data_IF_403587390772
#
_entry.id   IF_403587390772
#
_cell.length_a   1.000
_cell.length_b   1.000
_cell.length_c   1.000
_cell.angle_alpha   90.00
_cell.angle_beta   90.00
_cell.angle_gamma   90.00
#
_symmetry.space_group_name_H-M   'P 1'
#
loop_
_entity.id
_entity.type
_entity.pdbx_description
1 polymer ?
#
# COMPACT_ATOMS: atom_id res chain seq x y z
N UNK A 1 -51.57 8.40 21.13
CA UNK A 1 -51.95 7.14 21.32
C UNK A 1 -50.62 6.33 21.37
N UNK A 2 -50.14 6.10 22.52
CA UNK A 2 -48.47 5.49 22.24
C UNK A 2 -49.13 4.18 21.83
N UNK A 3 -48.31 3.89 20.73
CA UNK A 3 -48.57 2.76 20.16
C UNK A 3 -47.13 1.65 20.54
N UNK A 4 -47.48 1.06 21.29
CA UNK A 4 -46.76 -0.22 21.93
C UNK A 4 -46.07 -0.98 21.19
N UNK A 5 -44.85 -0.84 20.61
CA UNK A 5 -43.99 -2.10 19.84
C UNK A 5 -44.63 -3.41 20.01
N UNK A 6 -44.23 -4.35 19.06
CA UNK A 6 -44.64 -5.82 19.28
C UNK A 6 -43.53 -5.98 20.31
N UNK A 7 -43.73 -7.36 20.93
CA UNK A 7 -42.68 -7.66 22.35
C UNK A 7 -41.89 -7.98 21.33
N UNK A 8 -40.57 -7.94 22.18
CA UNK A 8 -39.23 -8.10 21.55
C UNK A 8 -38.73 -9.46 21.05
N UNK A 9 -38.40 -9.84 19.79
CA UNK A 9 -37.67 -11.06 19.40
C UNK A 9 -36.59 -11.42 20.19
N UNK A 10 -35.93 -12.93 20.34
CA UNK A 10 -34.93 -13.10 20.81
C UNK A 10 -33.36 -12.36 20.08
N UNK A 11 -33.64 -11.16 18.61
CA UNK A 11 -32.25 -10.56 18.51
C UNK A 11 -32.24 -9.23 19.55
N UNK A 12 -33.55 -9.04 20.21
CA UNK A 12 -33.67 -7.82 21.53
C UNK A 12 -33.71 -8.25 22.81
N UNK A 13 -33.16 -9.54 23.00
CA UNK A 13 -32.96 -9.89 24.53
C UNK A 13 -31.40 -9.10 25.18
N UNK A 14 -31.70 -8.29 26.61
CA UNK A 14 -30.53 -6.92 26.79
C UNK A 14 -31.03 -6.45 26.46
N UNK A 15 -32.00 -5.30 25.58
CA UNK A 15 -32.06 -4.24 25.44
C UNK A 15 -32.95 -3.10 26.28
N UNK A 16 -33.35 -4.22 27.34
CA UNK A 16 -34.15 -3.73 28.41
C UNK A 16 -35.47 -2.63 27.67
N UNK A 17 -36.52 -2.20 27.97
CA UNK A 17 -37.48 -1.91 27.28
C UNK A 17 -37.12 -0.65 26.32
N UNK A 18 -37.64 -0.66 25.14
CA UNK A 18 -37.56 0.46 23.85
C UNK A 18 -38.93 1.31 23.76
N UNK A 19 -38.38 2.17 24.03
CA UNK A 19 -39.26 3.51 23.75
C UNK A 19 -38.77 4.48 22.91
N UNK A 20 -40.10 5.18 22.16
CA UNK A 20 -39.93 6.32 21.02
C UNK A 20 -39.67 7.81 21.63
N UNK A 21 -38.95 8.04 21.58
CA UNK A 21 -38.35 9.70 22.00
C UNK A 21 -38.10 10.54 20.52
N UNK A 22 -38.26 12.01 21.30
CA UNK A 22 -38.00 12.82 19.99
C UNK A 22 -36.84 12.69 19.66
N UNK A 23 -35.35 12.04 20.22
CA UNK A 23 -34.43 11.72 20.13
C UNK A 23 -34.26 10.11 19.32
N UNK A 24 -35.03 9.81 19.18
CA UNK A 24 -35.54 8.40 18.31
C UNK A 24 -35.35 7.36 19.33
N UNK A 25 -35.11 6.36 18.84
CA UNK A 25 -35.22 5.24 19.64
C UNK A 25 -34.77 4.99 20.87
N UNK A 26 -35.32 4.12 21.89
CA UNK A 26 -34.14 4.86 23.45
C UNK A 26 -34.53 3.64 24.01
N UNK A 27 -33.31 2.66 23.90
CA UNK A 27 -33.30 1.91 25.38
C UNK A 27 -33.44 2.10 26.82
N UNK A 28 -34.30 1.53 27.66
CA UNK A 28 -34.27 1.76 28.98
C UNK A 28 -32.59 1.61 29.83
N UNK A 29 -32.22 0.46 28.92
CA UNK A 29 -30.65 0.13 29.89
C UNK A 29 -29.34 0.97 28.94
N UNK A 30 -29.04 1.20 27.83
CA UNK A 30 -28.64 1.38 26.70
C UNK A 30 -28.77 3.45 26.67
N UNK A 31 -29.44 3.59 26.69
CA UNK A 31 -29.94 4.89 26.13
C UNK A 31 -30.59 5.30 24.58
N UNK A 32 -29.84 5.98 23.93
CA UNK A 32 -30.19 6.45 22.34
C UNK A 32 -28.55 6.23 21.79
N UNK A 33 -28.68 6.50 20.45
CA UNK A 33 -27.92 6.04 19.77
C UNK A 33 -26.68 7.24 19.74
N UNK A 34 -27.60 8.53 19.51
CA UNK A 34 -27.06 9.80 19.97
C UNK A 34 -26.12 10.23 21.41
N UNK A 35 -26.78 9.42 22.50
CA UNK A 35 -26.70 9.38 23.54
C UNK A 35 -26.50 8.01 24.69
N UNK A 36 -26.02 7.65 24.36
CA UNK A 36 -25.59 6.37 24.87
C UNK A 36 -25.79 6.28 26.74
N UNK A 37 -26.42 5.01 27.57
CA UNK A 37 -25.60 5.28 28.97
C UNK A 37 -24.36 4.91 29.06
N UNK A 38 -23.54 6.09 29.69
CA UNK A 38 -22.54 5.50 29.60
C UNK A 38 -22.26 4.47 30.81
N UNK A 39 -21.30 4.07 30.49
CA UNK A 39 -20.97 2.79 31.37
C UNK A 39 -20.71 2.40 32.74
N UNK A 40 -19.85 3.82 33.56
CA UNK A 40 -20.47 3.82 34.71
C UNK A 40 -21.73 4.20 35.24
N UNK A 41 -22.46 3.93 34.51
CA UNK A 41 -24.22 4.57 34.91
C UNK A 41 -25.08 2.94 34.44
N UNK A 42 -24.24 2.23 33.79
CA UNK A 42 -24.91 0.52 33.50
C UNK A 42 -24.71 0.07 34.66
N UNK A 43 -25.73 -0.93 35.54
CA UNK A 43 -25.96 -1.47 36.68
C UNK A 43 -25.35 -3.08 36.18
N UNK A 44 -23.88 -3.02 35.80
CA UNK A 44 -23.30 -4.07 35.14
C UNK A 44 -22.19 -4.84 37.27
N UNK A 45 -23.15 -5.42 37.46
CA UNK A 45 -22.95 -6.08 38.99
C UNK A 45 -21.76 -7.28 38.77
N UNK A 46 -21.81 -7.32 37.49
CA UNK A 46 -20.82 -8.75 37.31
C UNK A 46 -20.36 -8.94 36.30
N UNK A 47 -18.97 -9.16 35.99
CA UNK A 47 -18.36 -9.52 35.08
C UNK A 47 -17.68 -10.78 34.59
N UNK A 48 -17.88 -11.74 33.84
CA UNK A 48 -17.04 -13.23 33.78
C UNK A 48 -15.49 -12.91 34.20
N UNK A 49 -14.76 -14.18 34.59
CA UNK A 49 -13.43 -13.89 34.64
C UNK A 49 -12.71 -13.65 33.69
N UNK A 50 -13.02 -14.09 32.23
CA UNK A 50 -12.52 -13.49 30.97
C UNK A 50 -12.72 -12.23 30.97
N UNK A 51 -13.80 -11.54 30.56
CA UNK A 51 -13.83 -10.71 30.86
C UNK A 51 -13.08 -9.36 31.61
N UNK A 52 -13.29 -9.56 32.82
CA UNK A 52 -12.44 -9.16 33.57
C UNK A 52 -10.40 -9.39 33.55
N UNK A 53 -10.08 -10.28 32.80
CA UNK A 53 -8.76 -10.21 32.42
C UNK A 53 -8.37 -10.08 31.14
N UNK A 54 -9.60 -9.97 30.02
CA UNK A 54 -9.55 -9.17 29.29
C UNK A 54 -9.69 -7.65 29.29
N UNK A 55 -10.57 -7.12 30.43
CA UNK A 55 -10.36 -5.67 30.35
C UNK A 55 -8.96 -5.00 31.43
N UNK A 56 -8.59 -5.78 31.87
CA UNK A 56 -7.11 -5.68 32.94
C UNK A 56 -5.99 -5.65 31.73
N UNK A 57 -6.30 -6.80 30.92
CA UNK A 57 -5.13 -6.31 29.36
C UNK A 57 -5.09 -5.51 29.10
N UNK A 58 -6.31 -4.77 28.24
CA UNK A 58 -6.72 -3.75 27.60
C UNK A 58 -6.08 -2.29 28.92
N UNK A 59 -6.97 -2.34 30.06
CA UNK A 59 -6.24 -1.17 30.19
C UNK A 59 -4.78 -1.01 30.05
N UNK A 60 -4.08 -2.04 31.09
CA UNK A 60 -2.65 -2.35 31.48
C UNK A 60 -1.72 -1.61 30.19
N UNK A 61 -2.27 -2.40 29.13
CA UNK A 61 -1.74 -2.03 27.50
C UNK A 61 -1.83 -0.45 27.63
N UNK A 62 -3.21 0.21 27.35
CA UNK A 62 -3.36 1.37 27.43
C UNK A 62 -2.87 2.38 28.27
N UNK A 63 -2.77 2.02 29.36
CA UNK A 63 -1.99 3.46 30.75
C UNK A 63 -0.66 3.28 29.91
N UNK A 64 0.11 1.44 30.06
CA UNK A 64 1.45 1.71 29.38
C UNK A 64 2.00 2.72 28.36
N UNK A 65 1.04 2.38 27.22
CA UNK A 65 1.13 2.90 25.69
C UNK A 65 0.85 4.83 26.41
N UNK A 66 -0.01 5.01 27.10
CA UNK A 66 -0.33 6.45 27.07
C UNK A 66 0.32 7.32 28.22
N UNK A 67 1.63 6.76 29.17
CA UNK A 67 2.19 7.15 30.30
C UNK A 67 3.14 8.44 29.27
N UNK A 68 3.74 7.88 28.18
CA UNK A 68 4.82 8.79 27.28
C UNK A 68 4.13 9.85 26.37
N UNK A 69 3.29 9.92 26.10
CA UNK A 69 2.53 10.57 25.12
C UNK A 69 1.11 10.65 25.37
N UNK A 70 0.93 11.94 24.83
CA UNK A 70 -0.55 13.05 24.66
C UNK A 70 -1.18 12.80 23.45
N UNK A 71 -1.66 12.08 23.03
CA UNK A 71 -2.82 11.81 21.51
C UNK A 71 -2.49 12.84 20.48
N UNK A 72 -1.22 13.05 19.92
CA UNK A 72 -0.54 14.02 18.77
C UNK A 72 -1.15 13.61 17.73
N UNK A 73 -1.84 13.10 17.37
CA UNK A 73 -2.35 13.27 15.39
C UNK A 73 -2.02 14.38 15.15
N UNK A 74 -1.14 14.68 14.51
CA UNK A 74 -0.95 16.04 13.63
C UNK A 74 -0.36 15.82 12.21
N UNK A 75 -1.45 17.23 11.74
CA UNK A 75 -1.66 16.77 10.41
C UNK A 75 -1.29 18.48 9.93
N UNK A 76 -0.38 18.58 9.09
CA UNK A 76 0.07 19.76 8.01
C UNK A 76 -0.41 19.66 6.63
N UNK A 77 -1.20 20.08 5.88
CA UNK A 77 -1.36 20.23 4.69
C UNK A 77 -0.83 21.17 4.20
N UNK A 78 -0.37 21.31 3.15
CA UNK A 78 0.42 22.44 2.31
C UNK A 78 -0.41 22.23 0.69
N UNK A 79 -1.01 23.55 0.64
CA UNK A 79 -0.69 23.59 -0.97
C UNK A 79 -0.85 25.09 -1.77
N UNK A 80 -0.26 24.60 -2.75
CA UNK A 80 0.40 25.72 -3.80
C UNK A 80 -0.05 25.71 -4.93
N UNK A 81 0.27 26.65 -6.08
CA UNK A 81 -0.28 26.70 -7.23
C UNK A 81 0.62 24.94 -8.10
N UNK A 82 1.69 24.93 -7.30
CA UNK A 82 2.69 23.74 -7.93
C UNK A 82 2.64 22.59 -7.52
N UNK A 83 1.45 22.48 -6.57
CA UNK A 83 1.25 21.05 -5.61
C UNK A 83 0.91 20.65 -4.22
N UNK A 84 0.42 19.87 -3.84
CA UNK A 84 -0.08 19.40 -2.94
C UNK A 84 0.74 18.56 -1.88
N UNK A 85 0.46 19.15 -0.65
CA UNK A 85 1.71 18.46 0.02
C UNK A 85 1.22 18.02 1.58
N UNK A 86 1.41 16.75 2.24
CA UNK A 86 0.45 16.20 3.94
C UNK A 86 2.07 16.22 4.68
N UNK A 87 1.95 16.07 5.77
CA UNK A 87 2.54 15.59 6.73
C UNK A 87 1.89 15.61 7.90
N UNK A 88 2.31 13.64 8.27
CA UNK A 88 1.47 13.45 9.48
C UNK A 88 1.74 12.86 10.18
N UNK A 89 1.75 12.47 11.86
CA UNK A 89 2.65 12.57 12.77
C UNK A 89 1.77 11.81 13.56
N UNK A 90 1.80 10.30 14.11
CA UNK A 90 1.12 9.31 14.27
C UNK A 90 1.62 8.97 16.26
N UNK A 91 1.40 9.00 16.65
CA UNK A 91 1.75 8.92 18.21
C UNK A 91 0.98 8.56 19.46
N UNK A 92 1.29 7.39 20.38
CA UNK A 92 1.77 6.24 19.74
C UNK A 92 1.09 5.34 18.76
N UNK A 93 1.86 4.92 17.95
CA UNK A 93 1.48 3.89 17.09
C UNK A 93 1.60 2.67 17.46
N UNK A 94 -0.20 2.02 17.71
CA UNK A 94 -0.32 1.25 18.68
C UNK A 94 0.11 -0.33 17.66
N UNK A 95 0.42 -1.31 18.88
CA UNK A 95 1.09 -2.46 18.46
C UNK A 95 0.20 -3.66 17.99
N UNK A 96 -0.88 -3.54 17.44
CA UNK A 96 -1.86 -4.32 16.59
C UNK A 96 -1.96 -3.84 15.25
N UNK A 97 -1.56 -2.43 14.72
CA UNK A 97 -1.14 -1.92 12.94
C UNK A 97 -0.41 -2.92 12.55
N UNK A 98 -1.46 -2.56 11.13
CA UNK A 98 -0.24 -3.75 9.98
C UNK A 98 0.95 -3.11 9.56
N UNK A 99 1.44 -1.89 10.32
CA UNK A 99 2.90 -1.57 10.36
C UNK A 99 3.83 -2.83 11.08
N UNK A 100 3.43 -3.33 12.36
CA UNK A 100 4.39 -4.14 12.90
C UNK A 100 5.64 -4.68 11.89
N UNK A 101 5.51 -5.67 10.52
CA UNK A 101 5.90 -6.30 9.72
C UNK A 101 7.06 -5.97 9.26
N UNK A 102 6.91 -4.39 9.06
CA UNK A 102 7.78 -3.71 8.10
C UNK A 102 8.89 -2.89 9.34
N UNK A 103 8.01 -2.18 10.58
CA UNK A 103 8.89 -1.91 11.75
C UNK A 103 10.10 -3.06 11.97
N UNK A 104 9.72 -4.23 11.89
CA UNK A 104 10.54 -5.51 12.78
C UNK A 104 11.17 -5.30 11.34
N UNK A 105 11.39 -5.17 10.18
CA UNK A 105 12.32 -5.84 9.39
C UNK A 105 13.13 -3.96 9.01
N UNK A 106 12.75 -3.00 9.25
CA UNK A 106 13.40 -1.68 9.27
C UNK A 106 14.17 -1.66 10.93
N UNK A 107 14.13 -2.05 11.70
CA UNK A 107 14.61 -2.04 12.35
C UNK A 107 15.41 -0.19 12.99
N UNK A 108 16.74 -0.36 13.08
CA UNK A 108 17.08 1.23 13.45
C UNK A 108 18.04 1.38 11.88
N UNK A 109 17.46 0.53 11.04
CA UNK A 109 18.48 1.11 9.95
C UNK A 109 17.30 2.34 9.15
N UNK A 110 18.64 3.25 7.99
CA UNK A 110 17.67 4.27 7.87
C UNK A 110 17.67 4.39 6.45
N UNK A 111 17.20 4.73 5.69
CA UNK A 111 17.22 4.78 4.00
C UNK A 111 17.99 5.83 3.77
N UNK A 112 19.13 5.95 3.03
CA UNK A 112 20.02 7.48 2.79
C UNK A 112 19.34 7.63 1.68
N UNK A 113 20.38 9.57 1.37
CA UNK A 113 19.74 10.45 0.42
C UNK A 113 20.28 9.66 -1.31
N UNK A 114 20.96 8.98 -1.25
CA UNK A 114 21.12 7.85 -3.03
C UNK A 114 20.54 6.73 -2.52
N UNK A 115 20.32 5.81 -1.39
CA UNK A 115 19.86 4.52 -1.55
C UNK A 115 18.85 4.24 -2.92
N UNK A 116 18.67 3.06 -3.09
CA UNK A 116 17.87 2.48 -3.89
C UNK A 116 17.92 3.07 -5.86
N UNK A 117 19.20 3.64 -5.79
CA UNK A 117 19.43 3.92 -7.33
C UNK A 117 17.98 5.29 -7.61
N UNK A 118 18.22 5.91 -7.34
CA UNK A 118 17.15 7.22 -7.69
C UNK A 118 17.81 8.01 -8.92
N UNK A 119 17.47 7.49 -9.96
CA UNK A 119 17.88 8.13 -10.97
C UNK A 119 16.73 8.09 -12.35
N UNK A 120 17.22 9.74 -13.33
CA UNK A 120 16.41 9.90 -14.13
C UNK A 120 15.86 8.61 -15.62
N UNK A 121 14.71 8.75 -15.67
CA UNK A 121 14.02 8.09 -16.39
C UNK A 121 13.47 6.75 -15.30
N UNK A 122 13.38 6.86 -13.55
CA UNK A 122 12.65 5.82 -13.34
C UNK A 122 11.10 6.25 -13.33
N UNK A 123 10.44 5.24 -13.61
CA UNK A 123 8.78 5.14 -13.63
C UNK A 123 8.22 5.37 -12.33
N UNK A 124 9.08 4.71 -11.50
CA UNK A 124 8.94 4.04 -10.09
C UNK A 124 9.94 3.81 -9.81
N UNK A 125 10.27 4.15 -8.33
CA UNK A 125 11.12 3.71 -7.63
C UNK A 125 10.66 3.65 -5.86
N UNK A 126 10.76 2.64 -5.71
CA UNK A 126 10.63 2.55 -4.16
C UNK A 126 11.61 1.61 -3.28
N UNK A 127 11.70 2.45 -2.21
CA UNK A 127 12.94 1.86 -1.09
C UNK A 127 12.44 1.66 0.37
N UNK A 128 13.29 0.86 1.00
CA UNK A 128 13.50 0.56 2.10
C UNK A 128 14.04 0.13 2.99
N UNK A 129 14.33 0.68 3.97
CA UNK A 129 15.35 0.66 5.26
C UNK A 129 15.49 -1.01 5.68
N UNK A 130 16.77 -1.71 5.66
CA UNK A 130 16.97 -2.81 6.38
C UNK A 130 17.65 -3.00 7.50
N UNK A 131 17.33 -3.53 8.70
CA UNK A 131 18.09 -3.43 9.66
C UNK A 131 18.97 -5.15 9.52
N UNK A 132 19.66 -5.45 9.55
CA UNK A 132 20.07 -7.15 9.06
C UNK A 132 20.09 -7.24 11.47
N UNK A 133 20.26 -6.49 11.65
CA UNK A 133 20.13 -6.85 13.38
C UNK A 133 18.91 -7.07 13.51
N UNK A 134 17.72 -6.98 13.06
CA UNK A 134 16.49 -6.59 13.19
C UNK A 134 16.12 -8.10 13.56
N UNK A 135 14.80 -8.44 14.28
CA UNK A 135 14.43 -9.95 14.77
C UNK A 135 14.09 -10.88 13.62
N UNK A 136 13.04 -10.27 12.56
CA UNK A 136 12.83 -10.59 11.44
C UNK A 136 13.49 -10.97 10.37
N UNK A 137 14.93 -9.99 10.27
CA UNK A 137 15.99 -10.51 9.83
C UNK A 137 17.02 -11.51 9.80
N UNK A 138 16.68 -11.52 11.02
CA UNK A 138 17.66 -12.62 11.72
C UNK A 138 17.23 -14.06 11.65
N UNK A 139 15.71 -13.83 11.63
CA UNK A 139 14.96 -15.38 11.47
C UNK A 139 15.34 -15.80 10.34
N UNK A 140 15.14 -14.97 9.18
CA UNK A 140 15.52 -15.17 7.50
C UNK A 140 16.80 -15.69 7.28
N UNK A 141 17.88 -15.15 8.50
CA UNK A 141 19.14 -15.46 8.15
C UNK A 141 19.24 -17.07 8.57
N UNK A 142 18.61 -16.81 10.00
CA UNK A 142 18.47 -18.52 10.63
C UNK A 142 18.04 -19.51 9.44
N UNK A 143 16.73 -19.01 9.15
CA UNK A 143 16.36 -20.02 7.58
C UNK A 143 17.20 -20.12 6.74
N UNK A 144 17.70 -19.06 5.95
CA UNK A 144 18.85 -19.31 5.24
C UNK A 144 19.90 -20.27 5.20
N UNK A 145 20.05 -20.42 6.69
CA UNK A 145 20.98 -21.35 6.92
C UNK A 145 21.14 -22.63 7.13
N UNK A 146 19.88 -23.00 6.57
CA UNK A 146 19.22 -24.13 6.68
C UNK A 146 19.65 -24.73 5.17
N UNK A 147 20.03 -23.59 4.27
CA UNK A 147 20.08 -24.00 2.41
C UNK A 147 21.46 -24.71 2.48
N UNK A 148 22.55 -24.58 3.67
CA UNK A 148 24.00 -25.09 3.32
C UNK A 148 24.23 -25.58 4.63
N UNK A 149 23.55 -26.92 5.19
CA UNK A 149 24.06 -27.26 6.72
C UNK A 149 25.41 -27.47 6.67
N UNK A 150 25.75 -26.71 7.73
CA UNK A 150 27.02 -27.09 8.20
C UNK A 150 28.52 -25.49 7.81
N UNK A 151 27.63 -24.71 7.00
CA UNK A 151 28.09 -23.24 7.40
C UNK A 151 27.93 -22.71 8.37
N UNK A 152 28.53 -22.36 9.56
CA UNK A 152 28.33 -21.69 10.58
C UNK A 152 28.71 -20.43 10.03
N UNK A 153 28.76 -19.87 9.21
CA UNK A 153 28.65 -18.40 8.57
C UNK A 153 26.92 -17.66 8.85
N UNK A 154 26.89 -16.45 8.65
CA UNK A 154 26.19 -15.38 8.74
C UNK A 154 25.99 -15.15 7.13
N UNK A 155 24.58 -15.83 6.46
CA UNK A 155 24.46 -15.99 5.03
C UNK A 155 23.94 -14.76 4.59
N UNK A 156 23.27 -13.97 5.21
CA UNK A 156 23.13 -12.63 4.98
C UNK A 156 23.68 -11.33 5.70
N UNK A 157 24.91 -11.69 6.14
CA UNK A 157 26.06 -10.69 6.43
C UNK A 157 26.21 -9.68 5.13
N UNK A 158 26.14 -10.06 4.50
CA UNK A 158 26.49 -8.96 3.58
C UNK A 158 25.49 -7.98 2.83
N UNK A 159 24.65 -7.90 3.48
CA UNK A 159 23.43 -7.10 3.52
C UNK A 159 23.21 -5.60 4.08
N UNK A 160 23.42 -4.69 2.84
CA UNK A 160 23.43 -2.92 3.80
C UNK A 160 22.45 -2.73 4.08
N UNK A 161 21.64 -1.58 4.08
CA UNK A 161 21.20 -0.84 4.96
C UNK A 161 19.50 -0.76 3.73
N UNK A 162 19.60 -0.69 2.69
CA UNK A 162 18.53 -0.79 1.89
C UNK A 162 18.00 -2.19 0.85
N UNK A 163 16.89 -1.88 0.63
CA UNK A 163 16.73 -2.49 -0.46
C UNK A 163 15.81 -1.54 -1.46
N UNK A 164 15.54 -1.83 -2.78
CA UNK A 164 15.13 -1.16 -3.65
C UNK A 164 14.37 -2.06 -5.06
N UNK A 165 13.08 -1.38 -5.12
CA UNK A 165 12.64 -2.33 -6.44
C UNK A 165 11.93 -0.71 -7.18
N UNK A 166 12.34 -0.81 -8.41
CA UNK A 166 12.50 0.34 -9.27
C UNK A 166 11.83 -0.04 -10.59
N UNK A 167 11.50 0.89 -11.52
CA UNK A 167 10.98 0.61 -12.83
C UNK A 167 11.68 1.91 -13.99
N UNK A 168 12.07 1.27 -14.65
CA UNK A 168 12.51 2.20 -16.12
C UNK A 168 11.49 2.68 -16.84
N UNK A 169 11.73 3.69 -17.79
CA UNK A 169 10.51 4.09 -18.48
C UNK A 169 10.90 3.04 -19.56
N UNK A 170 10.12 2.17 -20.31
CA UNK A 170 10.30 1.63 -21.93
C UNK A 170 8.96 1.55 -22.54
N UNK A 171 8.86 1.13 -24.06
CA UNK A 171 7.73 1.21 -24.20
C UNK A 171 6.64 0.30 -24.04
N UNK A 172 6.93 -0.67 -23.38
CA UNK A 172 6.19 -1.77 -22.66
C UNK A 172 5.00 -1.11 -22.42
N UNK A 173 5.29 -0.12 -21.27
CA UNK A 173 4.39 0.26 -20.90
C UNK A 173 3.08 0.91 -21.47
N UNK A 174 3.35 1.27 -22.48
CA UNK A 174 2.40 1.85 -24.06
C UNK A 174 1.65 0.83 -24.26
N UNK A 175 2.62 -0.49 -24.46
CA UNK A 175 1.51 -2.00 -24.57
C UNK A 175 0.86 -2.17 -23.48
N UNK A 176 1.18 -2.67 -22.62
CA UNK A 176 0.63 -2.63 -21.49
C UNK A 176 -0.75 -1.97 -21.41
N UNK A 177 -0.60 -0.48 -21.64
CA UNK A 177 -1.65 0.31 -21.60
C UNK A 177 -2.51 -0.39 -22.59
N UNK A 178 -2.39 -0.73 -23.60
CA UNK A 178 -3.32 -1.39 -24.38
C UNK A 178 -3.48 -2.65 -24.50
N UNK A 179 -3.43 -3.21 -23.48
CA UNK A 179 -4.11 -4.89 -22.78
C UNK A 179 -4.21 -4.30 -21.52
N UNK A 180 -5.49 -3.36 -21.00
CA UNK A 180 -5.88 -3.32 -19.78
C UNK A 180 -6.73 -3.97 -19.47
N UNK A 181 -7.65 -4.92 -20.54
CA UNK A 181 -8.93 -5.61 -20.21
C UNK A 181 -8.18 -6.64 -19.54
N UNK A 182 -6.95 -7.40 -20.23
CA UNK A 182 -6.11 -8.47 -19.50
C UNK A 182 -4.67 -8.45 -19.18
N UNK A 183 -4.72 -7.50 -18.29
CA UNK A 183 -3.85 -6.63 -17.66
C UNK A 183 -2.82 -8.04 -16.74
N UNK A 184 -3.20 -8.49 -16.14
CA UNK A 184 -2.71 -10.00 -15.24
C UNK A 184 -1.86 -10.89 -16.30
N UNK A 185 -3.14 -11.27 -17.14
CA UNK A 185 -2.42 -12.08 -18.28
C UNK A 185 -1.37 -12.00 -18.88
N UNK A 186 -1.57 -10.40 -19.58
CA UNK A 186 -0.67 -10.20 -20.29
C UNK A 186 0.77 -9.80 -19.54
N UNK A 187 0.79 -9.03 -18.44
CA UNK A 187 1.90 -9.14 -17.38
C UNK A 187 2.59 -10.48 -17.51
N UNK A 188 1.98 -11.96 -16.98
CA UNK A 188 2.44 -12.74 -16.92
C UNK A 188 2.86 -13.44 -18.23
N UNK A 189 2.67 -13.06 -19.66
CA UNK A 189 3.48 -13.62 -20.65
C UNK A 189 4.80 -12.68 -20.84
N UNK A 190 4.84 -11.33 -20.43
CA UNK A 190 5.63 -10.54 -20.42
C UNK A 190 6.38 -10.22 -19.41
N UNK A 191 6.73 -10.53 -18.64
CA UNK A 191 7.04 -10.40 -17.27
C UNK A 191 8.61 -10.62 -17.62
N UNK A 192 9.16 -11.20 -18.78
CA UNK A 192 10.81 -11.30 -18.66
C UNK A 192 11.58 -10.21 -19.02
N UNK A 193 10.33 -9.23 -20.25
CA UNK A 193 10.42 -7.86 -20.27
C UNK A 193 10.16 -6.96 -20.23
N UNK A 194 9.56 -7.16 -18.62
CA UNK A 194 9.03 -5.78 -17.90
C UNK A 194 10.39 -5.05 -16.91
N UNK A 195 10.77 -3.64 -17.32
CA UNK A 195 12.33 -3.33 -16.96
C UNK A 195 11.99 -2.59 -15.57
N UNK A 196 11.97 -3.75 -14.70
CA UNK A 196 12.03 -4.17 -13.05
C UNK A 196 13.15 -4.60 -12.80
N UNK A 197 13.82 -4.07 -11.60
CA UNK A 197 14.63 -4.31 -11.14
C UNK A 197 14.62 -4.48 -9.94
N UNK A 198 15.29 -5.26 -9.17
CA UNK A 198 15.25 -5.53 -7.17
C UNK A 198 16.80 -5.30 -7.42
N UNK A 199 17.13 -4.15 -6.14
CA UNK A 199 18.42 -3.88 -6.17
C UNK A 199 18.72 -3.68 -4.72
N UNK A 200 19.28 -4.82 -4.05
CA UNK A 200 20.00 -5.22 -2.63
C UNK A 200 21.42 -4.26 -2.33
N UNK A 201 21.49 -3.31 -1.38
CA UNK A 201 22.65 -2.81 -0.83
C UNK A 201 23.40 -3.59 -0.48
N UNK A 202 25.02 -3.59 -0.20
CA UNK A 202 26.17 -4.46 -0.35
C UNK A 202 27.13 -3.74 0.81
N UNK A 203 27.05 -4.45 1.84
CA UNK A 203 27.93 -4.03 3.23
C UNK A 203 29.10 -4.49 3.22
N UNK A 204 29.31 -5.85 2.39
CA UNK A 204 30.57 -6.91 2.42
C UNK A 204 30.30 -7.63 1.40
N UNK A 205 31.24 -7.37 0.29
CA UNK A 205 31.29 -8.10 -1.11
C UNK A 205 31.64 -9.30 -1.03
N UNK A 206 32.75 -9.78 0.01
CA UNK A 206 33.54 -10.98 0.28
C UNK A 206 32.10 -12.15 0.81
N UNK A 207 31.61 -11.47 1.24
CA UNK A 207 30.30 -12.10 2.42
C UNK A 207 29.17 -12.20 0.86
N UNK A 208 29.04 -11.50 0.14
CA UNK A 208 28.17 -11.75 -0.90
C UNK A 208 28.46 -12.81 -1.79
N UNK A 209 29.92 -12.74 -2.07
CA UNK A 209 30.36 -13.74 -3.35
C UNK A 209 30.10 -15.14 -2.33
N UNK A 210 30.39 -15.34 -1.27
CA UNK A 210 30.11 -16.75 -0.46
C UNK A 210 28.78 -16.97 -1.06
N UNK A 211 27.43 -15.94 -0.40
CA UNK A 211 26.52 -16.32 -0.09
C UNK A 211 26.04 -16.29 -1.75
N UNK A 212 26.51 -15.96 -2.63
CA UNK A 212 25.89 -16.39 -4.07
C UNK A 212 26.64 -17.28 -5.01
N UNK A 213 27.81 -17.92 -4.01
CA UNK A 213 28.20 -19.48 -3.86
C UNK A 213 27.54 -20.66 -3.61
N UNK A 214 27.05 -20.37 -2.59
CA UNK A 214 26.27 -21.19 -1.63
C UNK A 214 24.35 -21.47 -2.30
N UNK A 215 23.78 -19.94 -3.00
CA UNK A 215 22.77 -20.01 -3.52
C UNK A 215 23.05 -20.99 -5.18
N UNK A 216 24.21 -20.46 -5.68
CA UNK A 216 24.41 -21.29 -6.82
C UNK A 216 24.55 -23.11 -6.79
N UNK A 217 25.48 -23.68 -5.28
CA UNK A 217 25.44 -24.86 -4.91
C UNK A 217 23.82 -25.41 -5.07
N UNK A 218 23.54 -24.53 -4.32
CA UNK A 218 21.73 -25.38 -3.70
C UNK A 218 21.03 -25.48 -5.01
N UNK A 219 21.11 -24.73 -5.98
CA UNK A 219 20.37 -24.61 -6.86
C UNK A 219 20.91 -25.57 -8.06
N UNK A 220 22.33 -26.06 -7.94
CA UNK A 220 22.82 -26.76 -9.11
C UNK A 220 22.31 -28.37 -8.23
N UNK A 221 22.47 -28.40 -7.04
CA UNK A 221 21.93 -29.50 -6.04
C UNK A 221 20.80 -29.67 -6.24
N UNK A 222 19.96 -28.73 -6.35
CA UNK A 222 18.62 -29.27 -6.30
C UNK A 222 17.74 -29.29 -7.54
N UNK A 223 18.57 -29.06 -8.79
CA UNK A 223 17.65 -29.27 -10.17
C UNK A 223 19.20 -29.03 -10.95
N UNK A 224 19.70 -30.46 -10.68
CA UNK A 224 21.07 -30.56 -11.92
C UNK A 224 20.99 -30.71 -13.10
N UNK A 225 21.54 -29.74 -13.49
CA UNK A 225 21.30 -29.40 -15.48
C UNK A 225 20.34 -29.23 -15.80
N UNK A 226 19.11 -28.26 -15.16
CA UNK A 226 18.03 -27.89 -15.30
C UNK A 226 18.48 -26.70 -15.46
N UNK A 227 19.27 -25.71 -14.61
CA UNK A 227 19.16 -23.87 -14.66
C UNK A 227 20.74 -24.06 -15.51
N UNK A 228 21.37 -22.90 -16.02
CA UNK A 228 22.23 -22.97 -16.89
C UNK A 228 22.91 -21.29 -16.62
N UNK A 229 23.87 -20.69 -16.37
CA UNK A 229 24.69 -20.08 -15.88
C UNK A 229 25.32 -19.02 -16.61
N UNK A 230 25.00 -18.47 -17.37
CA UNK A 230 26.11 -17.59 -18.59
C UNK A 230 26.75 -16.41 -17.97
N UNK A 231 28.27 -16.44 -17.85
CA UNK A 231 28.88 -15.13 -17.28
C UNK A 231 29.09 -14.44 -18.69
N UNK A 232 28.28 -13.06 -18.59
CA UNK A 232 28.33 -12.16 -19.66
C UNK A 232 29.29 -11.10 -19.52
N UNK A 233 29.15 -10.12 -19.70
CA UNK A 233 30.17 -8.97 -19.78
C UNK A 233 29.75 -7.79 -20.46
N UNK A 234 29.33 -6.56 -19.50
CA UNK A 234 29.33 -4.84 -20.30
C UNK A 234 30.23 -4.11 -20.10
N UNK A 235 30.82 -3.61 -20.89
CA UNK A 235 32.16 -3.07 -20.96
C UNK A 235 32.97 -3.71 -20.16
N UNK A 236 33.34 -3.20 -18.78
CA UNK A 236 34.17 -3.64 -17.45
C UNK A 236 33.40 -4.69 -16.49
N UNK A 237 32.46 -4.46 -16.74
CA UNK A 237 31.38 -5.30 -15.70
C UNK A 237 30.98 -6.66 -15.95
N UNK A 238 31.52 -7.79 -15.12
CA UNK A 238 30.70 -9.20 -15.22
C UNK A 238 29.32 -9.20 -14.23
N UNK A 239 28.67 -9.56 -15.39
CA UNK A 239 27.13 -10.25 -14.77
C UNK A 239 26.79 -11.60 -14.97
N UNK A 240 25.66 -12.25 -14.55
CA UNK A 240 25.36 -13.36 -14.58
C UNK A 240 23.89 -13.59 -15.28
N UNK A 241 23.74 -14.66 -16.55
CA UNK A 241 22.26 -14.73 -16.63
C UNK A 241 22.03 -15.91 -16.09
N UNK A 242 20.78 -16.40 -15.34
CA UNK A 242 20.29 -17.68 -15.26
C UNK A 242 19.58 -17.87 -16.00
N UNK A 243 18.98 -19.12 -16.63
CA UNK A 243 18.04 -19.67 -17.63
C UNK A 243 17.75 -21.11 -16.98
N UNK A 244 16.77 -21.35 -18.24
CA UNK A 244 16.95 -22.79 -18.49
C UNK A 244 18.06 -23.32 -19.63
N UNK A 245 18.69 -24.87 -19.12
CA UNK A 245 19.28 -25.44 -19.49
C UNK A 245 18.30 -26.14 -21.00
N UNK A 246 19.05 -26.02 -22.32
CA UNK A 246 18.59 -26.74 -23.68
C UNK A 246 17.34 -27.39 -23.19
N UNK A 247 17.35 -28.84 -22.76
CA UNK A 247 16.25 -29.67 -22.43
C UNK A 247 15.61 -28.95 -21.67
N UNK A 248 15.64 -28.13 -20.81
CA UNK A 248 14.01 -27.59 -20.16
C UNK A 248 13.40 -26.82 -21.32
N UNK A 249 14.39 -26.07 -21.89
CA UNK A 249 13.58 -25.34 -22.91
C UNK A 249 12.92 -25.45 -23.99
N UNK A 250 13.07 -27.40 -24.50
CA UNK A 250 12.91 -28.11 -25.09
C UNK A 250 11.36 -28.58 -24.84
N UNK A 251 10.96 -28.53 -23.56
CA UNK A 251 10.41 -28.98 -22.69
C UNK A 251 9.03 -28.12 -22.27
N UNK A 252 9.62 -26.53 -22.13
CA UNK A 252 8.85 -25.63 -21.50
C UNK A 252 8.66 -25.25 -22.88
N UNK A 253 7.17 -24.10 -22.56
CA UNK A 253 6.31 -23.50 -23.86
C UNK A 253 6.87 -22.60 -23.98
N UNK A 254 6.50 -21.68 -25.30
CA UNK A 254 7.71 -20.72 -25.97
C UNK A 254 8.15 -19.55 -25.03
N UNK A 255 7.16 -19.02 -24.22
CA UNK A 255 7.09 -18.30 -23.14
C UNK A 255 8.19 -18.52 -22.28
N UNK A 256 8.07 -19.49 -21.71
CA UNK A 256 8.97 -20.06 -20.24
C UNK A 256 10.54 -20.05 -20.80
N UNK A 257 10.77 -21.03 -22.13
CA UNK A 257 11.94 -20.88 -22.98
C UNK A 257 13.09 -19.63 -22.77
N UNK A 258 12.33 -17.65 -22.62
CA UNK A 258 13.21 -17.00 -22.65
C UNK A 258 13.32 -16.56 -21.22
N UNK A 259 12.75 -17.27 -20.19
CA UNK A 259 12.92 -16.68 -19.01
C UNK A 259 14.53 -16.51 -18.56
N UNK A 260 14.84 -15.51 -18.33
CA UNK A 260 16.11 -15.39 -17.73
C UNK A 260 16.31 -14.75 -16.11
N UNK A 261 17.00 -14.56 -15.34
CA UNK A 261 17.19 -13.83 -14.32
C UNK A 261 18.76 -13.38 -14.67
N UNK A 262 19.02 -11.89 -14.77
CA UNK A 262 20.17 -11.61 -14.92
C UNK A 262 20.23 -10.72 -13.70
N UNK A 263 21.62 -10.73 -12.78
CA UNK A 263 21.99 -10.23 -12.06
C UNK A 263 23.22 -10.05 -11.68
N UNK A 264 23.99 -8.44 -11.19
CA UNK A 264 25.07 -8.19 -11.54
C UNK A 264 25.37 -8.07 -9.78
N UNK A 265 26.73 -8.37 -9.27
CA UNK A 265 27.32 -7.77 -7.93
C UNK A 265 28.18 -7.19 -7.40
N UNK A 266 28.02 -5.74 -7.27
CA UNK A 266 29.00 -4.85 -7.62
C UNK A 266 29.73 -4.59 -6.05
N UNK A 267 30.05 -3.74 -6.30
CA UNK A 267 30.81 -3.28 -4.10
C UNK A 267 29.53 -2.56 -3.63
N UNK A 268 28.60 -1.77 -4.38
CA UNK A 268 27.31 -1.15 -3.89
C UNK A 268 26.10 -1.91 -3.78
N UNK A 269 25.62 -2.87 -4.56
CA UNK A 269 24.79 -3.58 -4.70
C UNK A 269 24.58 -4.48 -5.48
N UNK A 270 24.11 -5.39 -5.07
CA UNK A 270 23.22 -6.65 -5.69
C UNK A 270 22.52 -5.83 -6.70
N UNK A 271 21.93 -6.21 -8.20
CA UNK A 271 20.82 -5.48 -8.79
C UNK A 271 20.67 -6.92 -9.74
N UNK A 272 19.19 -7.19 -9.10
CA UNK A 272 18.49 -8.24 -9.95
C UNK A 272 17.28 -7.94 -11.26
N UNK A 273 17.03 -8.17 -12.16
CA UNK A 273 16.17 -8.13 -13.40
C UNK A 273 16.01 -9.16 -14.46
N UNK A 274 14.79 -9.41 -14.94
CA UNK A 274 14.69 -10.24 -15.72
C UNK A 274 15.05 -9.80 -17.39
N UNK A 275 15.26 -8.02 -17.38
CA UNK A 275 15.41 -7.31 -18.65
C UNK A 275 16.97 -6.85 -18.80
N UNK A 276 17.81 -7.88 -19.07
CA UNK A 276 19.30 -7.44 -19.30
C UNK A 276 19.41 -5.98 -20.10
N UNK A 277 18.77 -5.71 -20.29
CA UNK A 277 19.04 -3.90 -20.99
C UNK A 277 19.15 -3.13 -19.85
N UNK A 278 17.98 -3.04 -18.84
CA UNK A 278 18.02 -2.65 -17.21
C UNK A 278 19.26 -2.68 -17.13
N UNK A 279 19.42 -3.85 -16.90
CA UNK A 279 20.63 -3.72 -16.20
C UNK A 279 22.21 -3.54 -16.40
N UNK A 280 21.87 -3.72 -17.82
CA UNK A 280 23.28 -2.21 -18.46
C UNK A 280 23.07 -1.36 -18.13
N UNK A 281 21.95 -0.73 -18.19
CA UNK A 281 21.72 0.74 -18.00
C UNK A 281 21.97 1.14 -16.44
N UNK A 282 21.88 0.10 -15.40
CA UNK A 282 21.80 1.03 -14.19
C UNK A 282 23.39 0.45 -13.92
N UNK A 283 24.18 -0.77 -14.34
CA UNK A 283 25.51 -0.70 -14.64
C UNK A 283 26.54 0.62 -15.25
N UNK A 284 25.77 0.77 -16.31
CA UNK A 284 26.54 2.68 -16.91
C UNK A 284 26.06 3.73 -15.92
N UNK A 285 25.19 3.57 -15.10
CA UNK A 285 25.09 4.56 -14.18
C UNK A 285 26.32 4.27 -13.13
N UNK A 286 26.23 3.21 -12.26
CA UNK A 286 27.46 3.00 -11.36
C UNK A 286 28.53 3.50 -11.87
N UNK A 287 29.04 3.30 -12.95
CA UNK A 287 29.97 3.92 -13.60
C UNK A 287 30.15 5.58 -13.79
N UNK A 288 28.85 6.31 -14.36
CA UNK A 288 28.86 7.40 -14.07
C UNK A 288 29.44 7.77 -13.15
N UNK A 289 28.54 7.50 -12.28
CA UNK A 289 28.21 7.97 -10.83
C UNK A 289 30.22 7.38 -9.67
N UNK A 290 31.01 6.81 -10.46
CA UNK A 290 32.04 6.19 -9.90
C UNK A 290 33.07 7.48 -10.32
N UNK A 291 32.79 8.01 -11.67
CA UNK A 291 33.33 8.79 -12.42
C UNK A 291 33.38 9.77 -11.93
N UNK A 292 31.96 10.35 -11.39
CA UNK A 292 31.82 12.04 -11.13
C UNK A 292 32.63 12.44 -10.16
N UNK A 293 33.41 13.56 -9.76
CA UNK A 293 34.12 14.26 -8.23
C UNK A 293 32.95 13.92 -7.12
N UNK A 294 34.07 13.97 -5.94
CA UNK A 294 33.70 13.65 -4.97
C UNK A 294 32.45 14.75 -4.35
N UNK A 295 33.04 16.09 -4.81
CA UNK A 295 32.04 17.42 -4.61
C UNK A 295 30.86 17.52 -5.65
N UNK A 296 30.57 16.82 -6.55
CA UNK A 296 29.96 16.39 -7.61
C UNK A 296 29.14 15.22 -7.81
N UNK A 297 29.14 14.47 -6.55
CA UNK A 297 28.26 13.20 -6.83
C UNK A 297 26.87 14.04 -7.41
N UNK A 298 26.15 12.89 -8.34
CA UNK A 298 24.80 13.27 -8.74
C UNK A 298 24.02 13.49 -7.76
N UNK A 299 23.16 14.64 -7.52
CA UNK A 299 22.31 14.57 -6.50
C UNK A 299 21.39 13.70 -6.39
N UNK A 300 20.39 12.66 -6.13
CA UNK A 300 19.04 12.24 -6.31
C UNK A 300 18.43 13.38 -6.88
N UNK A 301 18.05 12.52 -8.09
CA UNK A 301 17.14 13.80 -9.10
C UNK A 301 15.80 13.75 -8.11
N UNK A 302 15.36 13.25 -7.29
CA UNK A 302 14.15 13.64 -6.22
C UNK A 302 14.48 13.65 -4.80
N UNK A 303 14.51 14.02 -3.59
CA UNK A 303 14.64 13.68 -2.03
C UNK A 303 14.26 12.46 -1.55
N UNK A 304 14.53 11.77 -0.63
CA UNK A 304 13.35 11.07 0.40
C UNK A 304 12.95 12.01 0.83
N UNK A 305 11.42 11.72 1.52
CA UNK A 305 10.97 12.16 2.39
C UNK A 305 10.82 11.87 3.76
N UNK A 306 11.12 10.27 3.69
CA UNK A 306 10.64 9.54 4.95
C UNK A 306 12.88 9.29 5.17
N UNK A 307 12.46 7.65 6.16
CA UNK A 307 14.03 7.31 6.33
C UNK A 307 13.10 6.12 6.24
N UNK A 308 12.74 5.37 6.67
CA UNK A 308 12.03 4.06 6.51
C UNK A 308 11.68 3.58 5.51
N UNK A 309 10.64 3.78 4.77
CA UNK A 309 10.11 3.81 3.24
C UNK A 309 9.98 5.05 2.68
N UNK A 310 10.36 5.07 1.06
CA UNK A 310 10.11 5.66 0.72
C UNK A 310 10.08 5.46 -1.14
N UNK A 311 8.74 6.21 -1.44
CA UNK A 311 8.38 6.04 -2.67
C UNK A 311 8.03 7.16 -3.68
N UNK A 312 9.25 6.68 -4.96
CA UNK A 312 9.09 8.19 -6.06
C UNK A 312 8.09 7.42 -7.27
N UNK A 313 7.41 8.41 -7.70
CA UNK A 313 6.58 8.05 -9.22
C UNK A 313 6.63 9.31 -10.13
N UNK A 314 7.02 9.12 -11.17
CA UNK A 314 7.35 10.07 -12.24
C UNK A 314 6.09 10.62 -12.92
N UNK A 315 5.86 11.09 -14.12
CA UNK A 315 4.72 11.32 -14.79
C UNK A 315 4.17 10.57 -15.65
N UNK A 316 4.91 9.50 -16.50
CA UNK A 316 4.57 8.15 -16.66
C UNK A 316 3.95 7.13 -16.06
N UNK A 317 4.62 6.79 -14.20
CA UNK A 317 3.99 6.27 -13.71
C UNK A 317 2.62 7.09 -12.98
N UNK A 318 2.70 8.31 -13.05
CA UNK A 318 0.68 8.51 -12.59
C UNK A 318 0.24 8.46 -13.39
N UNK A 319 0.60 8.51 -14.70
CA UNK A 319 -0.23 7.92 -15.90
C UNK A 319 -0.89 6.28 -15.45
N UNK A 320 0.16 5.43 -15.61
CA UNK A 320 -0.07 3.76 -15.14
C UNK A 320 -1.22 3.52 -13.97
N UNK A 321 -0.45 4.24 -12.90
CA UNK A 321 -1.85 4.46 -11.81
C UNK A 321 -3.02 4.90 -12.02
N UNK A 322 -3.20 5.87 -13.05
CA UNK A 322 -4.59 6.30 -12.94
C UNK A 322 -5.29 5.26 -13.90
N UNK A 323 -4.54 5.01 -15.05
CA UNK A 323 -4.95 3.78 -15.77
C UNK A 323 -5.79 2.59 -15.13
N UNK A 324 -4.35 2.11 -14.49
CA UNK A 324 -5.15 0.71 -13.15
C UNK A 324 -5.85 1.31 -12.23
N UNK A 325 -5.97 2.61 -11.24
CA UNK A 325 -6.92 2.54 -10.27
C UNK A 325 -8.27 2.92 -10.82
N UNK A 326 -8.75 3.70 -12.20
CA UNK A 326 -9.69 3.96 -12.37
C UNK A 326 -10.51 2.57 -12.65
N UNK A 327 -9.72 1.33 -13.09
CA UNK A 327 -10.76 -0.30 -13.40
C UNK A 327 -10.70 -0.73 -11.89
N UNK A 328 -9.35 -0.69 -10.99
CA UNK A 328 -9.40 -1.75 -9.88
C UNK A 328 -11.24 -0.77 -9.13
N UNK A 329 -11.33 0.51 -8.96
CA UNK A 329 -12.27 0.96 -8.66
C UNK A 329 -13.61 0.61 -9.29
N UNK A 330 -13.97 0.14 -11.17
CA UNK A 330 -14.98 -0.14 -11.44
C UNK A 330 -15.30 -1.49 -11.86
N UNK A 331 -13.97 -2.18 -11.17
CA UNK A 331 -14.83 -3.58 -11.05
C UNK A 331 -14.75 -3.96 -9.79
N UNK A 332 -14.01 -3.30 -8.43
CA UNK A 332 -13.94 -3.55 -7.50
C UNK A 332 -15.69 -3.22 -6.76
N UNK A 333 -15.78 -2.01 -7.57
CA UNK A 333 -17.48 -1.21 -7.27
C UNK A 333 -17.37 -1.12 -5.82
N UNK A 334 -16.28 -0.87 -4.91
CA UNK A 334 -16.33 -0.57 -3.43
C UNK A 334 -17.44 0.63 -2.76
N UNK A 335 -16.81 1.69 -3.46
CA UNK A 335 -17.37 3.18 -3.32
C UNK A 335 -19.20 2.88 -3.82
N UNK A 336 -18.99 2.36 -5.09
CA UNK A 336 -20.52 2.05 -5.38
C UNK A 336 -21.00 1.10 -4.30
N UNK A 337 -20.67 0.23 -3.82
CA UNK A 337 -21.29 -0.84 -3.02
C UNK A 337 -21.90 -0.31 -1.47
N UNK A 338 -20.44 0.65 -1.12
CA UNK A 338 -20.87 0.89 0.21
C UNK A 338 -22.23 2.37 0.02
N UNK A 339 -22.13 3.18 -1.33
CA UNK A 339 -23.00 4.01 -1.27
C UNK A 339 -24.86 3.40 -1.49
N UNK A 340 -24.66 2.07 -2.08
CA UNK A 340 -25.91 1.41 -2.46
C UNK A 340 -26.25 1.33 -1.07
N UNK A 341 -25.19 0.28 -0.01
CA UNK A 341 -26.33 -0.38 0.77
C UNK A 341 -27.03 0.98 1.93
N UNK A 342 -27.08 2.10 1.83
CA UNK A 342 -27.80 3.29 2.07
C UNK A 342 -29.05 2.92 1.41
N UNK A 343 -29.58 2.82 0.40
CA UNK A 343 -30.45 2.99 -0.24
C UNK A 343 -31.52 2.17 0.23
N UNK A 344 -31.56 0.78 0.71
CA UNK A 344 -32.40 0.22 1.66
C UNK A 344 -32.97 0.66 2.75
N UNK A 345 -32.54 1.39 3.44
CA UNK A 345 -32.57 1.89 4.76
C UNK A 345 -33.65 3.46 4.14
N UNK A 346 -33.00 4.28 2.92
CA UNK A 346 -33.51 5.40 2.55
C UNK A 346 -34.92 5.15 2.08
N UNK A 347 -35.14 3.98 1.27
CA UNK A 347 -36.37 3.13 0.72
C UNK A 347 -37.40 3.46 1.58
N UNK A 348 -36.68 2.76 3.01
CA UNK A 348 -37.79 2.48 4.05
C UNK A 348 -38.64 4.02 5.13
N UNK A 349 -37.64 4.70 4.85
CA UNK A 349 -38.10 6.58 5.31
C UNK A 349 -38.86 7.26 4.38
N UNK A 350 -38.33 7.09 3.17
CA UNK A 350 -39.22 7.38 1.96
C UNK A 350 -40.84 7.02 2.30
N UNK A 351 -40.74 5.99 1.97
CA UNK A 351 -42.31 5.48 2.70
C UNK A 351 -42.97 5.36 3.78
N UNK A 352 -42.25 5.68 5.14
CA UNK A 352 -42.63 5.66 6.39
C UNK A 352 -42.86 6.99 6.80
N UNK A 353 -42.33 7.97 5.66
CA UNK A 353 -42.35 9.24 6.35
C UNK A 353 -42.37 9.97 4.65
N UNK A 354 -43.93 10.24 4.35
CA UNK A 354 -44.23 10.53 2.66
C UNK A 354 -43.45 12.29 2.92
N UNK A 355 -42.75 13.12 2.48
CA UNK A 355 -42.47 14.17 2.10
C UNK A 355 -41.54 14.65 2.75
N UNK A 356 -40.86 13.90 3.89
CA UNK A 356 -39.67 13.99 4.64
C UNK A 356 -38.62 13.98 3.81
N UNK A 357 -37.47 14.28 3.80
CA UNK A 357 -36.24 13.66 3.33
C UNK A 357 -35.58 12.81 3.86
N UNK A 358 -35.60 11.26 3.06
CA UNK A 358 -35.04 10.55 3.77
C UNK A 358 -33.54 10.09 5.02
N UNK A 359 -32.52 11.18 4.70
CA UNK A 359 -31.57 11.31 4.93
C UNK A 359 -31.51 12.33 6.09
N UNK A 360 -32.49 12.80 5.98
CA UNK A 360 -32.93 14.22 7.41
C UNK A 360 -33.32 13.18 8.43
N UNK A 361 -34.67 12.12 7.99
CA UNK A 361 -35.27 11.06 8.76
C UNK A 361 -34.31 10.40 9.02
N UNK A 362 -33.19 9.46 8.63
CA UNK A 362 -32.38 8.56 8.63
C UNK A 362 -31.38 9.49 10.44
N UNK A 363 -30.97 10.91 9.95
CA UNK A 363 -30.17 11.78 11.16
C UNK A 363 -30.87 11.76 12.23
N UNK A 364 -32.25 12.11 12.19
CA UNK A 364 -32.83 12.69 13.67
C UNK A 364 -33.40 11.44 13.90
N UNK A 365 -33.23 10.21 13.54
CA UNK A 365 -34.03 8.69 14.11
C UNK A 365 -32.56 8.14 14.62
N UNK A 366 -31.69 8.35 14.00
CA UNK A 366 -30.43 7.70 14.25
C UNK A 366 -29.24 8.24 14.61
N UNK A 367 -28.85 9.73 14.71
CA UNK A 367 -28.39 10.52 14.66
C UNK A 367 -26.72 10.75 14.17
N UNK A 368 -26.77 9.80 12.98
CA UNK A 368 -25.74 9.51 11.66
C UNK A 368 -26.28 10.50 10.76
N UNK A 369 -26.04 10.71 9.60
CA UNK A 369 -26.27 11.36 8.58
C UNK A 369 -25.44 10.05 7.42
N UNK A 370 -26.27 9.72 6.81
CA UNK A 370 -25.68 8.62 5.67
C UNK A 370 -25.09 9.78 4.60
N UNK A 371 -23.75 9.34 4.31
CA UNK A 371 -23.23 10.32 3.28
C UNK A 371 -22.91 9.45 1.99
N UNK A 372 -22.99 9.59 0.62
CA UNK A 372 -22.42 9.24 -0.51
C UNK A 372 -21.13 9.15 -0.48
N UNK A 373 -20.62 8.15 -0.18
CA UNK A 373 -19.00 8.24 -0.56
C UNK A 373 -18.46 8.27 -1.60
N UNK A 374 -19.15 8.35 -3.06
CA UNK A 374 -18.72 8.84 -4.34
C UNK A 374 -18.59 10.50 -4.38
N UNK A 375 -19.28 10.85 -3.10
CA UNK A 375 -19.18 12.68 -3.23
C UNK A 375 -20.79 13.24 -3.46
N UNK A 376 -21.54 12.18 -3.71
CA UNK A 376 -22.81 12.42 -4.06
C UNK A 376 -23.76 12.77 -3.22
N UNK A 377 -24.89 12.63 -3.15
CA UNK A 377 -26.16 13.19 -2.86
C UNK A 377 -27.48 11.83 -3.08
N UNK A 378 -28.37 11.82 -1.97
CA UNK A 378 -29.45 10.60 -2.14
C UNK A 378 -30.38 11.44 -2.33
N UNK A 379 -31.18 10.65 -3.14
CA UNK A 379 -32.82 11.16 -3.89
C UNK A 379 -33.65 10.05 -4.68
N UNK A 380 -34.74 10.65 -4.40
CA UNK A 380 -35.66 9.53 -4.80
C UNK A 380 -36.17 9.70 -7.10
N UNK A 381 -35.64 8.18 -7.34
CA UNK A 381 -36.02 8.02 -8.60
C UNK A 381 -37.58 7.58 -8.90
N UNK A 382 -37.89 8.44 -9.73
CA UNK A 382 -39.78 8.19 -9.36
C UNK A 382 -39.81 7.22 -10.56
N UNK A 383 -39.08 7.10 -11.48
CA UNK A 383 -38.89 6.02 -12.83
C UNK A 383 -39.08 4.35 -12.08
N UNK A 384 -37.68 4.41 -11.42
CA UNK A 384 -37.50 3.33 -10.68
C UNK A 384 -37.83 2.85 -9.51
N UNK A 385 -38.99 3.96 -9.00
CA UNK A 385 -39.41 3.68 -7.50
C UNK A 385 -38.20 3.27 -6.32
N UNK A 386 -37.47 4.09 -6.19
CA UNK A 386 -36.01 3.32 -5.01
C UNK A 386 -35.20 5.02 -5.02
N UNK A 387 -35.05 4.91 -3.99
CA UNK A 387 -33.65 5.65 -3.91
C UNK A 387 -32.36 5.94 -4.59
N UNK A 388 -31.89 6.63 -5.43
CA UNK A 388 -30.45 6.43 -5.82
C UNK A 388 -29.73 7.43 -5.15
N UNK A 389 -28.51 6.83 -5.42
CA UNK A 389 -27.31 8.27 -5.43
C UNK A 389 -27.19 9.15 -6.37
N UNK A 390 -27.42 10.29 -6.39
CA UNK A 390 -26.78 11.25 -7.49
C UNK A 390 -25.09 10.76 -8.30
N UNK A 391 -24.21 10.17 -7.60
CA UNK A 391 -23.08 10.02 -7.99
C UNK A 391 -23.02 8.30 -8.45
N UNK A 392 -23.58 7.32 -8.17
CA UNK A 392 -23.57 6.33 -7.97
C UNK A 392 -24.62 5.43 -9.23
N UNK A 393 -26.01 5.87 -8.97
CA UNK A 393 -27.22 5.93 -9.63
C UNK A 393 -27.83 4.46 -8.66
N UNK A 394 -28.45 3.55 -8.66
CA UNK A 394 -28.64 2.30 -8.05
C UNK A 394 -28.45 1.09 -8.58
N UNK A 395 -28.55 0.12 -7.97
CA UNK A 395 -28.13 -1.45 -8.24
C UNK A 395 -29.21 -1.86 -10.32
N UNK A 396 -30.21 -1.16 -10.13
CA UNK A 396 -31.08 -1.23 -11.35
C UNK A 396 -30.90 -0.33 -12.65
N UNK A 397 -29.98 0.89 -12.43
CA UNK A 397 -29.27 1.49 -13.55
C UNK A 397 -28.31 2.29 -12.81
N UNK A 398 -26.84 1.49 -12.74
CA UNK A 398 -25.77 2.68 -12.18
C UNK A 398 -24.98 3.53 -13.38
N UNK A 399 -24.43 4.78 -12.26
CA UNK A 399 -24.18 5.15 -12.79
C UNK A 399 -22.25 5.54 -12.88
N UNK A 400 -21.57 5.86 -14.18
CA UNK A 400 -20.33 5.89 -13.79
C UNK A 400 -20.12 6.92 -12.72
N UNK A 401 -19.07 6.61 -11.90
CA UNK A 401 -18.71 7.69 -10.90
C UNK A 401 -17.34 8.29 -10.69
N UNK A 402 -17.73 9.57 -10.31
CA UNK A 402 -16.14 10.33 -10.37
C UNK A 402 -15.47 9.46 -9.44
N UNK A 403 -14.30 9.13 -10.12
CA UNK A 403 -12.61 8.78 -9.56
C UNK A 403 -11.78 9.10 -8.87
N UNK A 404 -11.32 8.51 -7.83
CA UNK A 404 -9.77 8.47 -6.98
C UNK A 404 -8.85 9.45 -8.78
N UNK A 405 -8.93 8.56 -9.57
CA UNK A 405 -7.94 8.85 -10.89
C UNK A 405 -8.44 10.30 -11.23
N UNK A 406 -9.56 10.73 -10.86
CA UNK A 406 -10.31 12.24 -11.26
C UNK A 406 -9.19 13.05 -10.60
N UNK A 407 -8.69 12.48 -9.40
CA UNK A 407 -8.14 13.28 -8.18
C UNK A 407 -6.63 13.41 -8.17
N UNK A 408 -6.19 12.37 -9.39
CA UNK A 408 -5.02 12.54 -9.65
C UNK A 408 -5.14 12.96 -10.89
N UNK A 409 -5.90 13.35 -11.82
CA UNK A 409 -5.88 13.83 -12.78
C UNK A 409 -4.84 14.74 -13.35
N UNK A 410 -4.77 15.63 -12.40
CA UNK A 410 -3.99 17.39 -12.15
C UNK A 410 -2.12 16.75 -12.05
N UNK A 411 -1.94 16.03 -11.82
CA UNK A 411 -0.90 15.72 -10.52
C UNK A 411 0.42 14.86 -11.51
N UNK A 412 1.35 15.45 -11.88
CA UNK A 412 2.08 14.89 -12.59
C UNK A 412 3.49 13.95 -11.92
N UNK A 413 3.97 14.18 -10.43
CA UNK A 413 4.49 13.27 -9.61
C UNK A 413 4.14 13.04 -8.29
N UNK A 414 4.53 11.93 -7.88
CA UNK A 414 4.50 11.64 -6.43
C UNK A 414 5.67 11.41 -6.11
N UNK A 415 5.71 12.09 -4.53
CA UNK A 415 6.68 11.65 -4.06
C UNK A 415 6.19 10.85 -2.37
N UNK A 416 6.41 9.84 -1.75
CA UNK A 416 5.74 9.40 -0.34
C UNK A 416 7.20 8.57 0.64
N UNK A 417 7.07 9.32 2.11
CA UNK A 417 8.29 8.83 2.82
C UNK A 417 7.27 8.37 4.18
N UNK A 418 8.11 7.45 4.79
CA UNK A 418 7.47 7.03 5.68
C UNK A 418 8.77 7.06 6.70
N UNK A 419 8.28 7.58 8.03
CA UNK A 419 9.60 7.10 9.10
C UNK A 419 8.81 6.37 10.39
N UNK A 420 9.25 5.24 10.88
CA UNK A 420 9.28 4.79 12.09
C UNK A 420 10.08 5.28 13.05
N UNK A 421 9.59 5.81 14.07
CA UNK A 421 10.57 6.58 15.45
C UNK A 421 10.25 5.74 17.08
N UNK A 422 10.54 5.82 17.43
CA UNK A 422 10.07 5.33 18.88
C UNK A 422 8.42 5.69 19.32
N UNK A 423 8.42 4.76 19.01
CA UNK A 423 6.63 4.47 19.30
C UNK A 423 5.82 4.85 18.17
N UNK A 424 6.33 5.38 17.11
CA UNK A 424 5.29 6.82 15.98
C UNK A 424 5.38 6.09 14.92
N UNK A 425 4.75 6.76 14.16
CA UNK A 425 4.83 7.10 12.79
C UNK A 425 4.74 8.29 11.78
N UNK A 426 5.72 8.74 10.77
CA UNK A 426 5.59 9.50 10.25
C UNK A 426 5.60 9.63 8.66
N UNK A 427 4.31 10.10 8.25
CA UNK A 427 4.27 9.71 6.90
C UNK A 427 4.17 11.37 6.40
N UNK A 428 4.86 11.54 4.91
CA UNK A 428 5.16 12.37 4.34
C UNK A 428 4.25 12.12 2.78
N UNK A 429 3.57 13.14 2.51
CA UNK A 429 3.35 13.22 0.50
C UNK A 429 3.13 14.34 0.27
N UNK A 430 4.06 14.67 -1.12
CA UNK A 430 4.37 15.33 -1.88
C UNK A 430 4.09 15.65 -3.50
N UNK A 431 2.87 16.17 -3.78
CA UNK A 431 2.21 15.41 -4.97
C UNK A 431 2.30 17.36 -5.52
N UNK A 432 2.95 16.72 -7.03
CA UNK A 432 3.64 17.74 -8.09
C UNK A 432 2.33 17.96 -9.34
N UNK A 433 1.40 18.97 -9.34
CA UNK A 433 1.05 19.19 -10.43
C UNK A 433 1.14 19.46 -11.66
N UNK A 434 0.79 19.08 -12.43
CA UNK A 434 1.28 19.21 -14.13
C UNK A 434 0.91 20.48 -14.63
N UNK A 435 2.26 21.13 -14.97
CA UNK A 435 1.89 22.49 -15.74
C UNK A 435 0.90 22.59 -17.05
N UNK A 436 -0.08 23.80 -16.31
CA UNK A 436 -1.41 24.02 -17.41
C UNK A 436 -0.97 24.31 -18.49
N UNK A 437 -0.99 23.35 -19.45
CA UNK A 437 -1.07 23.53 -20.88
C UNK A 437 -0.67 25.00 -21.43
N UNK A 438 0.17 25.64 -21.63
CA UNK A 438 0.01 26.62 -22.56
C UNK A 438 -0.77 26.84 -23.72
N UNK A 439 -1.93 27.55 -23.78
CA UNK A 439 -2.99 27.85 -24.10
C UNK A 439 -4.10 27.47 -23.63
N UNK A 440 -4.86 27.63 -22.50
CA UNK A 440 -5.97 27.60 -22.10
C UNK A 440 -6.16 28.75 -21.46
N UNK A 441 -6.29 30.04 -22.25
CA UNK A 441 -7.03 31.03 -21.92
C UNK A 441 -8.12 31.32 -21.57
N UNK A 442 -8.48 31.15 -20.02
CA UNK A 442 -9.95 31.26 -19.13
C UNK A 442 -10.58 31.73 -19.90
N UNK A 443 -12.20 31.61 -19.86
CA UNK A 443 -13.17 32.86 -20.13
C UNK A 443 -13.14 33.97 -19.29
#
# INVERSE_FOLDING_TARGET
>A
AKATLPAPGPATAGLGELSWTPGGIRSSIYGTLAFMTPIAELDLARASKAEADAYQRFRDSYQRNWRAYFDPIAARFVSSGHGLGLDLSVLPLIAASDYQQFIEVVGKAAVAAGAGDPHQGAVMNWVMAIDKDSARVQEIGTMASGIVPGLKIDLLGWLGQSLAVYADADPVWAELLQHQDDETRWVEKNFQRLPVAVQVEVSNPLKLTLFLTAVHGFVEQSAPGLSVWENRTWHEHPYVRVGMSKQGREQAGPDAANMGLCFAATPRALILTMDEALLQRALDRQDKAAQAPADKSPAAPWPWLGTSMDQHVDQEGMTLLRSFSRRLQEQTGLVRRQSWSNLPILNVWHRLFPGEDPVAVHERLWGVRLICPAGGTYAWNALDLTMESTACGHPGAPKATGTAADFLADIASANFGLTFADHGLRARVELERAAPAAGAAKP
#
